data_IF_227805507172
#
_entry.id   IF_227805507172
#
_cell.length_a   1.000
_cell.length_b   1.000
_cell.length_c   1.000
_cell.angle_alpha   90.00
_cell.angle_beta   90.00
_cell.angle_gamma   90.00
#
_symmetry.space_group_name_H-M   'P 1'
#
loop_
_entity.id
_entity.type
_entity.pdbx_description
1 polymer ?
#
# COMPACT_ATOMS: atom_id res chain seq x y z
N UNK A 1 0.83 21.15 -3.82
CA UNK A 1 1.97 19.93 -3.84
C UNK A 1 0.78 19.45 -4.36
N UNK A 2 0.56 18.19 -5.55
CA UNK A 2 -0.38 17.34 -5.30
C UNK A 2 -0.04 16.03 -4.17
N UNK A 3 -1.28 15.07 -4.11
CA UNK A 3 -0.93 14.47 -2.92
C UNK A 3 -0.79 12.98 -3.37
N UNK A 4 0.49 12.62 -3.05
CA UNK A 4 0.76 11.29 -3.80
C UNK A 4 -0.22 10.48 -2.91
N UNK A 5 -1.24 9.41 -3.96
CA UNK A 5 -2.13 8.67 -3.62
C UNK A 5 -1.50 7.69 -2.87
N UNK A 6 -1.59 7.08 -1.49
CA UNK A 6 -0.78 5.82 -0.87
C UNK A 6 -1.84 4.84 -0.36
N UNK A 7 -2.11 4.20 -0.82
CA UNK A 7 -2.83 2.88 -0.29
C UNK A 7 -2.59 1.54 -0.30
N UNK A 8 -2.84 0.39 0.50
CA UNK A 8 -2.06 -0.70 0.31
C UNK A 8 -2.11 -1.23 -0.95
N UNK A 9 -2.96 -1.42 -1.83
CA UNK A 9 -2.40 -1.61 -3.25
C UNK A 9 -1.54 -1.09 -3.98
N UNK A 10 -1.23 0.57 -3.43
CA UNK A 10 -0.24 1.33 -4.54
C UNK A 10 1.15 0.93 -3.70
N UNK A 11 1.04 0.58 -2.12
CA UNK A 11 2.09 0.28 -1.62
C UNK A 11 2.82 -1.30 -1.95
N UNK A 12 1.80 -2.07 -2.73
CA UNK A 12 2.07 -3.17 -2.88
C UNK A 12 3.21 -3.08 -4.59
N UNK A 13 2.42 -2.87 -5.66
CA UNK A 13 2.78 -2.32 -6.76
C UNK A 13 4.54 -1.65 -6.42
N UNK A 14 4.49 -0.68 -5.56
CA UNK A 14 5.86 0.18 -5.44
C UNK A 14 7.06 -0.79 -4.79
N UNK A 15 6.74 -1.98 -4.19
CA UNK A 15 7.61 -2.78 -3.35
C UNK A 15 7.75 -4.35 -4.38
N UNK A 16 7.12 -4.24 -5.40
CA UNK A 16 6.75 -5.31 -6.23
C UNK A 16 8.16 -4.02 -7.49
N UNK A 17 7.81 -3.17 -7.84
CA UNK A 17 8.47 -2.14 -8.85
C UNK A 17 10.33 -2.89 -8.46
N UNK A 18 10.20 -2.28 -6.77
CA UNK A 18 11.42 -2.26 -5.90
C UNK A 18 12.41 -3.49 -6.38
N UNK A 19 11.79 -4.44 -5.94
CA UNK A 19 12.06 -6.15 -6.43
C UNK A 19 12.83 -6.32 -7.62
N UNK A 20 12.15 -5.73 -8.96
CA UNK A 20 12.75 -5.58 -10.22
C UNK A 20 13.84 -4.88 -9.97
N UNK A 21 13.69 -3.77 -9.60
CA UNK A 21 15.28 -2.97 -9.60
C UNK A 21 16.19 -2.74 -8.47
N UNK A 22 16.54 -3.95 -7.53
CA UNK A 22 17.28 -4.48 -6.80
C UNK A 22 17.97 -5.47 -7.25
N UNK A 23 19.43 -4.72 -7.81
CA UNK A 23 20.50 -5.69 -8.71
C UNK A 23 20.47 -7.18 -8.28
N UNK A 24 20.44 -8.41 -9.19
CA UNK A 24 21.23 -9.48 -8.08
C UNK A 24 22.09 -9.63 -7.72
N UNK A 25 22.66 -9.02 -7.51
CA UNK A 25 24.36 -8.46 -6.90
C UNK A 25 23.67 -8.62 -5.36
N UNK A 26 22.68 -7.68 -5.08
CA UNK A 26 22.61 -6.90 -3.67
C UNK A 26 22.31 -8.32 -2.77
N UNK A 27 22.61 -7.72 -1.48
CA UNK A 27 22.76 -9.14 -0.47
C UNK A 27 21.45 -9.71 -0.41
N UNK A 28 21.28 -11.03 -0.60
CA UNK A 28 19.70 -11.50 -0.53
C UNK A 28 18.63 -10.97 0.47
N UNK A 29 19.48 -10.24 1.74
CA UNK A 29 18.54 -10.42 2.79
C UNK A 29 17.66 -8.83 2.24
N UNK A 30 18.01 -8.12 1.77
CA UNK A 30 17.28 -7.42 0.83
C UNK A 30 15.66 -7.57 0.42
N UNK A 31 16.22 -8.57 -0.97
CA UNK A 31 15.10 -9.10 -1.64
C UNK A 31 14.10 -9.63 -0.60
N UNK A 32 14.74 -10.41 0.63
CA UNK A 32 13.66 -11.28 1.64
C UNK A 32 12.68 -10.46 2.46
N UNK A 33 13.38 -9.14 2.82
CA UNK A 33 12.78 -8.05 3.42
C UNK A 33 11.63 -7.39 2.76
N UNK A 34 11.74 -7.41 1.73
CA UNK A 34 10.74 -6.83 0.19
C UNK A 34 10.00 -7.56 -0.03
N UNK A 35 10.12 -8.59 -0.02
CA UNK A 35 9.12 -10.02 -0.31
C UNK A 35 8.59 -10.25 1.12
N UNK A 36 8.84 -10.15 2.13
CA UNK A 36 8.39 -9.91 3.48
C UNK A 36 7.41 -8.92 3.59
N UNK A 37 7.54 -7.45 3.25
CA UNK A 37 6.45 -6.30 3.25
C UNK A 37 6.07 -6.91 2.11
N UNK A 38 5.84 -7.05 1.03
CA UNK A 38 4.80 -7.65 0.42
C UNK A 38 3.50 -8.56 0.59
N UNK A 39 4.32 -9.90 1.34
CA UNK A 39 3.47 -10.68 2.42
C UNK A 39 2.86 -9.60 3.16
N UNK A 40 3.04 -9.08 3.93
CA UNK A 40 2.71 -8.07 5.41
C UNK A 40 1.34 -7.62 4.60
N UNK A 41 1.35 -6.88 3.84
CA UNK A 41 0.68 -5.91 2.81
C UNK A 41 -0.58 -7.18 2.13
N UNK A 42 -0.09 -7.92 1.64
CA UNK A 42 -1.49 -8.73 0.72
C UNK A 42 -2.37 -9.50 2.45
N UNK A 43 -1.41 -9.82 3.27
CA UNK A 43 -2.30 -10.26 4.11
C UNK A 43 -3.79 -9.17 5.16
N UNK A 44 -2.83 -7.73 5.20
CA UNK A 44 -3.82 -6.78 5.30
C UNK A 44 -4.29 -5.98 4.63
N UNK A 45 -4.57 -6.67 3.52
CA UNK A 45 -5.08 -6.25 2.30
C UNK A 45 -6.76 -7.26 2.60
N UNK A 46 -6.51 -8.34 2.54
CA UNK A 46 -7.42 -9.71 2.94
C UNK A 46 -7.96 -9.42 4.08
N UNK A 47 -7.44 -8.79 5.34
CA UNK A 47 -7.98 -8.48 6.72
C UNK A 47 -8.73 -7.13 6.54
N UNK A 48 -8.76 -6.10 5.53
CA UNK A 48 -9.27 -5.34 5.47
C UNK A 48 -11.14 -5.43 4.61
N UNK A 49 -10.64 -6.69 3.65
CA UNK A 49 -11.73 -7.25 2.88
C UNK A 49 -12.75 -7.87 3.60
N UNK A 50 -12.03 -8.53 4.67
CA UNK A 50 -12.64 -9.83 5.57
C UNK A 50 -13.27 -8.90 6.90
N UNK A 51 -12.74 -7.91 7.48
CA UNK A 51 -13.22 -7.43 8.27
C UNK A 51 -13.48 -5.70 7.96
N UNK A 52 -14.78 -5.46 8.56
CA UNK A 52 -15.71 -3.84 8.22
C UNK A 52 -15.19 -3.40 8.55
N UNK A 53 -14.78 -3.64 10.08
CA UNK A 53 -13.82 -2.17 10.86
C UNK A 53 -12.93 -1.69 10.55
N UNK A 54 -12.08 -2.63 9.50
CA UNK A 54 -10.85 -2.24 9.29
C UNK A 54 -11.16 -1.64 8.03
N UNK A 55 -12.20 -2.07 6.92
CA UNK A 55 -12.14 -2.00 5.27
C UNK A 55 -12.00 -0.34 5.59
N UNK A 56 -12.67 0.62 6.56
CA UNK A 56 -13.13 2.49 6.69
C UNK A 56 -11.89 2.94 7.36
N UNK A 57 -11.24 2.09 7.63
CA UNK A 57 -9.62 2.82 8.64
C UNK A 57 -8.94 3.10 7.35
N UNK A 58 -8.10 4.31 7.05
CA UNK A 58 -6.73 4.56 6.92
C UNK A 58 -6.10 4.34 7.26
N UNK A 59 -4.65 3.73 7.33
CA UNK A 59 -3.68 3.10 8.09
C UNK A 59 -2.97 4.78 8.05
N UNK A 60 -1.94 4.61 9.13
CA UNK A 60 -0.63 5.81 9.22
C UNK A 60 -0.04 5.94 7.56
N UNK A 61 0.20 7.32 6.93
CA UNK A 61 0.42 7.39 5.82
C UNK A 61 0.01 7.37 4.50
N UNK A 62 -1.45 5.94 4.89
CA UNK A 62 -2.62 6.17 3.77
C UNK A 62 -3.15 7.68 3.25
N UNK A 63 -3.19 7.72 1.96
CA UNK A 63 -3.93 8.98 1.59
C UNK A 63 -5.40 8.48 1.03
N UNK A 64 -6.51 9.38 0.74
CA UNK A 64 -7.37 8.69 0.06
C UNK A 64 -7.37 8.95 -1.78
N UNK A 65 -7.61 8.57 -2.75
CA UNK A 65 -7.72 8.29 -4.11
C UNK A 65 -8.37 10.12 -4.65
N UNK A 66 -7.40 10.90 -5.14
CA UNK A 66 -7.71 12.40 -5.33
C UNK A 66 -9.56 12.78 -6.03
N UNK A 67 -10.00 11.34 -6.02
CA UNK A 67 -11.55 11.32 -6.39
C UNK A 67 -12.27 10.58 -5.81
N UNK A 68 -12.24 10.46 -4.78
CA UNK A 68 -13.60 10.29 -3.94
C UNK A 68 -15.13 10.88 -3.57
N UNK A 69 -15.85 10.67 -4.71
CA UNK A 69 -16.74 11.27 -5.15
C UNK A 69 -17.88 11.48 -3.53
N UNK A 70 -17.14 11.03 -1.78
CA UNK A 70 -17.82 11.61 -1.30
C UNK A 70 -17.28 13.00 -0.63
N UNK A 71 -16.24 13.45 -1.32
CA UNK A 71 -16.01 15.13 -0.82
C UNK A 71 -16.76 15.58 -1.41
N UNK A 72 -18.05 15.30 -0.84
CA UNK A 72 -19.37 16.78 -1.07
C UNK A 72 -19.23 17.89 -0.13
N UNK A 73 -18.70 18.90 -0.49
CA UNK A 73 -18.43 20.10 0.78
C UNK A 73 -20.34 20.41 1.06
N UNK A 74 -20.86 19.82 2.16
CA UNK A 74 -21.86 20.27 2.79
C UNK A 74 -21.53 21.70 2.68
N UNK A 75 -23.12 22.25 2.36
CA UNK A 75 -23.15 23.75 2.43
C UNK A 75 -22.84 24.71 3.82
#
# INVERSE_FOLDING_TARGET
RKGEYMNIPKAIEILEDIIHYVDPGDPRKEHDAVKLGIEALKRLKLDHINNPFHAHRLLPGETPPEDDPHDVPTP
#
